data_IF_551645142337
#
_entry.id   IF_551645142337
#
_cell.length_a   1.000
_cell.length_b   1.000
_cell.length_c   1.000
_cell.angle_alpha   90.00
_cell.angle_beta   90.00
_cell.angle_gamma   90.00
#
_symmetry.space_group_name_H-M   'P 1'
#
loop_
_entity.id
_entity.type
_entity.pdbx_description
1 polymer ?
#
# COMPACT_ATOMS: atom_id res chain seq x y z
N UNK A 1 54.18 -75.20 -38.81
CA UNK A 1 54.55 -73.54 -38.46
C UNK A 1 54.28 -72.09 -39.29
N UNK A 2 53.07 -71.34 -39.30
CA UNK A 2 52.64 -70.77 -40.16
C UNK A 2 51.06 -69.88 -39.57
N UNK A 3 50.36 -69.65 -38.46
CA UNK A 3 50.28 -68.34 -38.86
C UNK A 3 48.81 -68.21 -38.90
N UNK A 4 47.78 -67.08 -38.48
CA UNK A 4 46.56 -67.30 -38.31
C UNK A 4 45.97 -65.62 -38.88
N UNK A 5 45.00 -66.04 -39.78
CA UNK A 5 44.07 -64.73 -40.19
C UNK A 5 42.77 -64.29 -39.17
N UNK A 6 43.80 -63.29 -38.44
CA UNK A 6 42.84 -62.85 -37.03
C UNK A 6 41.68 -61.59 -38.09
N UNK A 7 40.22 -61.97 -38.16
CA UNK A 7 39.26 -61.56 -38.62
C UNK A 7 38.90 -60.52 -37.68
N UNK A 8 38.79 -58.62 -38.51
CA UNK A 8 38.78 -58.12 -37.78
C UNK A 8 37.17 -57.67 -37.51
N UNK A 9 37.09 -57.06 -36.15
CA UNK A 9 35.58 -57.09 -35.43
C UNK A 9 35.61 -55.14 -35.29
N UNK A 10 34.44 -54.37 -36.44
CA UNK A 10 34.29 -53.18 -35.98
C UNK A 10 33.63 -52.70 -35.67
N UNK A 11 34.11 -52.34 -34.57
CA UNK A 11 33.53 -51.78 -33.15
C UNK A 11 32.40 -50.59 -33.95
N UNK A 12 31.34 -50.71 -33.33
CA UNK A 12 29.96 -49.84 -33.33
C UNK A 12 30.22 -48.18 -33.26
N UNK A 13 30.52 -47.13 -33.71
CA UNK A 13 30.34 -45.92 -33.59
C UNK A 13 29.10 -45.24 -32.78
N UNK A 14 29.19 -44.69 -31.11
CA UNK A 14 27.98 -44.25 -30.65
C UNK A 14 28.03 -43.39 -31.15
N UNK A 15 26.94 -42.37 -31.58
CA UNK A 15 26.66 -41.03 -32.38
C UNK A 15 26.98 -40.24 -30.52
N UNK A 16 27.09 -38.68 -30.73
CA UNK A 16 26.93 -38.21 -29.33
C UNK A 16 25.91 -37.46 -29.11
N UNK A 17 25.33 -37.53 -28.08
CA UNK A 17 24.08 -37.29 -27.79
C UNK A 17 24.41 -35.54 -27.53
N UNK A 18 23.64 -34.97 -27.89
CA UNK A 18 23.56 -33.74 -27.78
C UNK A 18 23.06 -33.05 -26.27
N UNK A 19 23.87 -32.55 -25.64
CA UNK A 19 23.41 -32.27 -24.43
C UNK A 19 23.01 -30.54 -24.72
N UNK A 20 22.12 -29.85 -24.29
CA UNK A 20 21.20 -28.96 -24.56
C UNK A 20 21.81 -27.98 -23.11
N UNK A 21 22.43 -27.00 -23.22
CA UNK A 21 22.62 -25.93 -22.04
C UNK A 21 21.67 -25.72 -21.71
N UNK A 22 21.55 -25.79 -20.31
CA UNK A 22 20.96 -24.58 -19.40
C UNK A 22 20.29 -23.26 -19.92
N UNK A 23 18.97 -23.03 -19.61
CA UNK A 23 19.06 -21.60 -20.29
C UNK A 23 19.82 -20.64 -19.40
N UNK A 24 19.92 -19.39 -20.22
CA UNK A 24 20.78 -18.35 -19.85
C UNK A 24 20.14 -18.42 -18.36
N UNK A 25 20.10 -17.87 -17.62
CA UNK A 25 19.94 -17.12 -16.41
C UNK A 25 19.26 -15.67 -16.57
N UNK A 26 17.80 -15.31 -16.21
CA UNK A 26 18.08 -14.05 -17.01
C UNK A 26 18.27 -12.45 -15.72
N UNK A 27 19.04 -11.60 -16.18
CA UNK A 27 19.17 -10.63 -15.35
C UNK A 27 18.27 -10.61 -13.86
N UNK A 28 18.66 -11.49 -12.73
CA UNK A 28 17.95 -11.11 -11.90
C UNK A 28 17.28 -9.72 -11.33
N UNK A 29 16.79 -8.48 -12.07
CA UNK A 29 16.93 -6.76 -11.53
C UNK A 29 15.90 -6.95 -10.09
N UNK A 30 17.06 -7.29 -9.44
CA UNK A 30 16.14 -7.23 -7.69
C UNK A 30 15.77 -5.60 -7.38
N UNK A 31 14.64 -5.25 -7.64
CA UNK A 31 14.10 -4.01 -7.18
C UNK A 31 14.71 -3.55 -6.15
N UNK A 32 15.80 -2.83 -5.88
CA UNK A 32 16.39 -1.94 -4.40
C UNK A 32 15.54 -1.07 -4.43
N UNK A 33 15.01 -1.62 -3.34
CA UNK A 33 14.04 -0.53 -2.10
C UNK A 33 15.23 0.02 -1.57
N UNK A 34 15.01 1.57 -2.18
CA UNK A 34 15.84 2.63 -1.16
C UNK A 34 15.38 2.67 0.15
N UNK A 35 16.37 2.73 0.81
CA UNK A 35 16.34 3.33 2.48
C UNK A 35 15.52 4.43 2.11
N UNK A 36 14.48 4.99 2.95
CA UNK A 36 13.19 5.94 3.22
C UNK A 36 14.39 7.13 3.79
N UNK A 37 14.45 8.06 3.17
CA UNK A 37 15.22 9.30 3.72
C UNK A 37 14.36 9.86 5.26
N UNK A 38 15.01 10.00 6.58
CA UNK A 38 14.47 9.93 7.40
C UNK A 38 13.76 11.39 7.55
N UNK A 39 12.92 11.81 8.31
CA UNK A 39 12.30 13.47 8.59
C UNK A 39 13.14 14.25 9.20
N UNK A 40 14.19 13.98 10.08
CA UNK A 40 15.19 14.45 10.88
C UNK A 40 16.37 14.78 10.17
N UNK A 41 16.62 14.12 8.89
CA UNK A 41 17.92 14.50 8.06
C UNK A 41 16.87 15.88 6.84
N UNK A 42 17.66 17.29 7.15
CA UNK A 42 17.19 18.18 6.38
C UNK A 42 18.33 18.50 5.20
N UNK A 43 19.09 17.65 4.71
CA UNK A 43 20.21 18.06 4.13
C UNK A 43 19.90 17.02 2.25
N UNK A 44 19.43 16.05 2.30
CA UNK A 44 18.89 14.98 1.38
C UNK A 44 18.10 15.68 0.44
N UNK A 45 18.49 15.60 -0.51
CA UNK A 45 17.64 16.06 -1.65
C UNK A 45 15.89 15.27 -1.89
N UNK A 46 14.79 15.85 -1.53
CA UNK A 46 13.37 14.98 -1.61
C UNK A 46 12.47 14.92 -1.71
N UNK A 47 11.24 15.04 -2.29
CA UNK A 47 10.18 15.66 -2.71
C UNK A 47 9.17 15.27 -1.24
N UNK A 48 8.52 16.50 -1.11
CA UNK A 48 7.66 16.70 0.10
C UNK A 48 6.50 16.70 -0.36
N UNK A 49 5.08 16.39 -0.15
CA UNK A 49 4.01 16.27 -0.66
C UNK A 49 3.08 16.92 0.63
N UNK A 50 1.98 17.46 1.03
CA UNK A 50 1.69 18.16 1.50
C UNK A 50 0.29 17.95 1.40
N UNK A 51 -0.62 16.99 1.73
CA UNK A 51 -1.96 16.74 1.50
C UNK A 51 -2.68 17.58 2.34
N UNK A 52 -3.57 18.99 2.31
CA UNK A 52 -3.40 20.33 2.79
C UNK A 52 -5.16 19.97 3.05
N UNK A 53 -6.30 20.51 4.10
CA UNK A 53 -7.24 20.33 4.33
C UNK A 53 -7.78 18.80 4.57
N UNK A 54 -7.44 17.83 4.07
CA UNK A 54 -7.86 16.75 4.34
C UNK A 54 -8.92 16.23 5.07
N UNK A 55 -10.16 16.17 4.50
CA UNK A 55 -11.20 15.17 5.35
C UNK A 55 -11.78 14.07 5.94
N UNK A 56 -10.22 13.82 7.24
CA UNK A 56 -10.85 12.71 7.87
C UNK A 56 -11.21 13.13 9.15
N UNK A 57 -12.62 13.13 9.29
CA UNK A 57 -13.14 13.52 10.63
C UNK A 57 -13.60 12.44 11.12
N UNK A 58 -13.65 11.86 12.33
CA UNK A 58 -14.30 10.83 13.23
C UNK A 58 -15.75 11.28 13.16
N UNK A 59 -16.37 10.26 13.71
CA UNK A 59 -17.82 10.56 14.13
C UNK A 59 -18.60 9.56 14.77
N UNK A 60 -19.46 9.96 16.24
CA UNK A 60 -20.03 9.07 17.03
C UNK A 60 -20.88 8.64 16.75
N UNK A 61 -21.40 7.36 16.06
CA UNK A 61 -22.54 6.24 15.45
C UNK A 61 -23.42 6.47 16.95
N UNK A 62 -23.67 7.91 17.76
CA UNK A 62 -24.59 7.45 18.80
C UNK A 62 -26.50 7.38 18.10
N UNK A 63 -27.02 7.22 17.20
CA UNK A 63 -28.05 7.53 16.52
C UNK A 63 -28.24 5.92 16.45
N UNK A 64 -28.08 5.21 16.66
CA UNK A 64 -28.52 3.56 17.00
C UNK A 64 -29.61 4.03 18.40
N UNK A 65 -31.01 4.57 17.90
CA UNK A 65 -31.55 5.41 19.42
C UNK A 65 -31.77 4.37 20.89
N UNK A 66 -32.01 4.76 21.83
CA UNK A 66 -32.39 4.81 22.88
C UNK A 66 -32.44 3.26 22.72
N UNK A 67 -32.00 2.25 23.02
CA UNK A 67 -31.67 1.08 22.97
C UNK A 67 -32.68 1.11 24.68
N UNK A 68 -34.15 0.28 24.57
CA UNK A 68 -34.84 -0.38 25.38
C UNK A 68 -34.77 -0.33 26.69
N UNK A 69 -33.18 -0.64 27.09
CA UNK A 69 -33.05 -1.85 27.69
C UNK A 69 -31.39 -1.29 28.45
N UNK A 70 -31.35 -0.37 28.36
CA UNK A 70 -30.11 -0.48 29.54
C UNK A 70 -28.64 -0.87 29.36
N UNK A 71 -28.55 -1.59 27.72
CA UNK A 71 -27.12 -1.91 27.81
C UNK A 71 -26.28 -0.96 26.85
N UNK A 72 -25.11 -1.26 27.41
CA UNK A 72 -24.17 0.08 27.17
C UNK A 72 -23.84 -0.65 25.40
N UNK A 73 -24.13 0.16 24.00
CA UNK A 73 -23.93 -0.25 23.32
C UNK A 73 -22.35 0.65 23.06
N UNK A 74 -21.46 -0.54 22.67
CA UNK A 74 -20.02 -0.03 22.62
C UNK A 74 -20.14 1.52 21.72
N UNK A 75 -18.87 2.21 21.43
CA UNK A 75 -19.42 3.39 21.03
C UNK A 75 -18.50 3.26 19.67
N UNK A 76 -19.37 2.65 18.67
CA UNK A 76 -19.12 2.54 17.22
C UNK A 76 -18.67 3.94 17.17
N UNK A 77 -17.38 4.23 15.91
CA UNK A 77 -16.92 5.41 15.44
C UNK A 77 -16.57 5.02 14.06
N UNK A 78 -17.25 5.94 13.28
CA UNK A 78 -16.89 6.16 11.90
C UNK A 78 -16.17 7.10 10.85
N UNK A 79 -15.47 6.63 10.51
CA UNK A 79 -14.87 7.51 9.62
C UNK A 79 -16.16 8.89 8.66
N UNK A 80 -16.28 9.89 8.39
CA UNK A 80 -17.36 10.73 8.22
C UNK A 80 -17.15 10.88 6.22
N UNK A 81 -18.41 11.04 5.81
CA UNK A 81 -18.15 10.66 4.61
C UNK A 81 -19.59 11.01 3.83
N UNK A 82 -19.31 11.66 2.67
CA UNK A 82 -20.34 12.36 1.61
C UNK A 82 -21.49 11.23 1.18
N UNK A 83 -21.15 9.80 1.32
CA UNK A 83 -22.16 9.11 0.74
C UNK A 83 -22.88 8.51 1.34
N UNK A 84 -22.38 7.76 2.52
CA UNK A 84 -22.75 7.33 3.57
C UNK A 84 -23.54 7.98 4.67
N UNK A 85 -23.51 9.11 4.86
CA UNK A 85 -23.41 10.12 6.29
C UNK A 85 -24.22 11.65 5.74
N UNK A 86 -25.15 11.34 4.77
CA UNK A 86 -25.96 12.70 4.26
C UNK A 86 -26.43 13.06 5.30
N UNK A 87 -27.29 12.22 5.77
CA UNK A 87 -28.50 12.63 6.82
C UNK A 87 -27.88 13.01 8.11
N UNK A 88 -26.86 12.41 8.38
CA UNK A 88 -25.97 13.12 9.54
C UNK A 88 -25.38 14.58 9.29
N UNK A 89 -24.84 14.64 8.59
CA UNK A 89 -24.12 15.88 7.65
C UNK A 89 -25.03 16.99 8.00
N UNK A 90 -26.44 16.25 7.44
CA UNK A 90 -27.44 17.57 7.11
C UNK A 90 -28.38 18.14 8.51
N UNK A 91 -28.10 17.23 9.35
CA UNK A 91 -28.41 17.67 10.90
C UNK A 91 -27.40 18.17 11.57
N UNK A 92 -26.43 18.18 11.29
CA UNK A 92 -25.13 18.79 11.49
C UNK A 92 -24.82 20.39 10.92
N UNK A 93 -26.02 20.93 9.76
CA UNK A 93 -25.82 22.11 9.57
C UNK A 93 -24.26 22.15 8.02
N UNK A 94 -23.68 20.99 8.31
CA UNK A 94 -22.52 21.03 7.19
C UNK A 94 -22.57 21.02 5.63
N UNK A 95 -21.93 21.79 5.09
CA UNK A 95 -21.71 21.08 3.78
C UNK A 95 -21.55 19.52 3.19
N UNK A 96 -22.45 18.79 2.64
CA UNK A 96 -22.06 17.53 2.20
C UNK A 96 -20.87 17.12 1.47
N UNK A 97 -20.41 18.68 0.64
CA UNK A 97 -19.36 18.88 -0.27
C UNK A 97 -17.90 18.34 0.41
N UNK A 98 -17.90 18.46 1.62
CA UNK A 98 -16.67 18.54 2.61
C UNK A 98 -16.27 17.67 3.28
N UNK A 99 -16.82 16.55 3.13
CA UNK A 99 -16.58 15.04 3.49
C UNK A 99 -16.25 13.69 2.84
N UNK A 100 -14.97 14.38 2.01
CA UNK A 100 -14.75 13.70 1.42
C UNK A 100 -13.27 12.62 1.32
N UNK A 101 -13.23 11.45 2.43
CA UNK A 101 -11.97 11.32 2.95
C UNK A 101 -11.59 10.53 1.64
N UNK A 102 -12.77 9.96 0.69
CA UNK A 102 -12.24 9.02 -0.62
C UNK A 102 -10.95 9.76 -1.63
N UNK A 103 -10.47 11.24 -1.59
CA UNK A 103 -9.62 12.05 -2.41
C UNK A 103 -8.56 11.82 -1.69
N UNK A 104 -8.32 12.07 -0.46
CA UNK A 104 -6.90 11.90 -0.10
C UNK A 104 -6.73 10.23 0.14
N UNK A 105 -7.28 9.44 0.58
CA UNK A 105 -7.09 7.70 -0.09
C UNK A 105 -6.82 7.53 -1.33
N UNK A 106 -7.34 8.06 -2.32
CA UNK A 106 -6.38 7.66 -3.80
C UNK A 106 -5.14 8.75 -3.75
N UNK A 107 -5.12 10.14 -3.20
CA UNK A 107 -3.80 9.96 -3.44
C UNK A 107 -2.99 9.63 -2.62
N UNK A 108 -3.18 8.84 -1.49
CA UNK A 108 -2.62 7.85 -0.78
C UNK A 108 -1.55 7.05 -1.73
N UNK A 109 -2.57 6.75 -2.28
CA UNK A 109 -2.37 4.96 -3.03
C UNK A 109 -1.55 5.42 -4.40
N UNK A 110 -1.92 6.60 -5.17
CA UNK A 110 -1.24 7.13 -6.22
C UNK A 110 0.45 7.47 -5.78
N UNK A 111 0.51 7.92 -4.56
CA UNK A 111 2.08 8.24 -3.76
C UNK A 111 2.46 7.29 -3.91
N UNK A 112 2.25 6.62 -2.94
CA UNK A 112 3.10 5.42 -2.07
C UNK A 112 3.08 4.09 -3.25
N UNK A 113 2.66 4.26 -4.17
CA UNK A 113 2.77 3.41 -5.57
C UNK A 113 3.76 3.68 -7.00
N UNK A 114 3.82 5.64 -6.84
CA UNK A 114 4.84 5.75 -7.34
C UNK A 114 6.21 5.65 -7.34
N UNK A 115 7.13 5.71 -8.75
CA UNK A 115 8.08 5.26 -8.48
C UNK A 115 9.56 5.96 -7.84
N UNK A 116 9.05 7.76 -7.75
CA UNK A 116 9.68 8.44 -6.63
C UNK A 116 9.84 7.84 -4.79
N UNK A 117 8.42 7.36 -4.62
CA UNK A 117 8.55 6.81 -3.24
C UNK A 117 9.10 5.01 -3.03
N UNK A 118 8.99 4.47 -4.09
CA UNK A 118 10.03 3.48 -4.44
C UNK A 118 11.74 3.98 -4.55
N UNK A 119 11.86 4.92 -4.89
CA UNK A 119 13.18 5.67 -4.89
C UNK A 119 13.56 5.81 -3.13
N UNK A 120 12.86 6.05 -2.17
CA UNK A 120 13.03 6.61 -1.08
C UNK A 120 12.98 7.75 -0.86
N UNK A 121 12.94 8.19 -1.94
CA UNK A 121 12.79 10.10 -1.97
C UNK A 121 11.45 10.68 -1.79
N UNK A 122 10.45 10.20 -1.53
CA UNK A 122 9.13 10.93 -1.20
C UNK A 122 8.92 10.87 0.29
N UNK A 123 8.21 11.95 0.81
CA UNK A 123 7.72 12.07 1.84
C UNK A 123 6.36 12.81 1.84
N UNK A 124 5.62 11.91 2.80
CA UNK A 124 4.35 12.26 2.51
C UNK A 124 3.49 12.86 4.11
N UNK A 125 3.01 13.87 3.90
CA UNK A 125 1.90 14.11 5.05
C UNK A 125 0.38 14.61 4.71
N UNK A 126 -0.02 14.37 5.71
CA UNK A 126 -2.08 15.09 5.79
C UNK A 126 -2.13 15.72 6.93
N UNK A 127 -2.19 16.78 6.04
CA UNK A 127 -2.73 17.89 7.07
C UNK A 127 -4.32 17.92 7.13
N UNK A 128 -5.02 17.08 8.18
CA UNK A 128 -6.66 17.60 8.15
C UNK A 128 -7.34 18.61 8.71
N UNK A 129 -8.46 18.67 8.18
CA UNK A 129 -9.27 19.90 8.16
C UNK A 129 -9.34 20.57 9.67
N UNK A 130 -9.25 19.38 10.69
CA UNK A 130 -8.96 19.78 12.21
C UNK A 130 -7.65 20.23 12.76
N UNK A 131 -6.48 20.39 11.87
CA UNK A 131 -5.33 20.86 12.36
C UNK A 131 -4.13 19.88 12.79
N UNK A 132 -4.61 18.47 12.14
CA UNK A 132 -3.70 17.26 12.83
C UNK A 132 -2.60 17.02 11.94
N UNK A 133 -1.46 17.17 11.98
CA UNK A 133 -0.86 16.72 11.13
C UNK A 133 -0.22 15.49 11.32
N UNK A 134 -0.64 14.57 10.18
CA UNK A 134 -0.38 13.23 10.18
C UNK A 134 1.17 12.84 9.01
N UNK A 135 2.23 12.22 9.77
CA UNK A 135 3.38 11.93 8.93
C UNK A 135 2.96 10.00 8.41
N UNK A 136 3.05 9.97 6.73
CA UNK A 136 3.18 9.07 6.63
C UNK A 136 4.50 8.17 5.98
N UNK A 137 4.69 7.04 6.96
CA UNK A 137 5.89 6.42 6.46
C UNK A 137 6.23 5.60 5.01
N UNK A 138 6.95 5.71 4.06
CA UNK A 138 7.10 5.37 2.53
C UNK A 138 6.94 3.86 2.73
N UNK A 139 7.45 3.27 3.80
CA UNK A 139 7.14 1.44 3.81
C UNK A 139 5.34 1.48 3.86
N UNK A 140 4.77 1.82 4.69
CA UNK A 140 3.33 1.44 4.94
C UNK A 140 2.39 1.26 3.51
N UNK A 141 1.77 0.31 3.62
CA UNK A 141 0.69 -0.36 3.04
C UNK A 141 -0.20 0.09 3.18
N UNK A 142 -0.99 1.23 2.52
CA UNK A 142 -2.58 1.66 2.90
C UNK A 142 -3.28 0.51 2.32
N UNK A 143 -4.54 0.16 2.82
CA UNK A 143 -5.41 -0.57 2.27
C UNK A 143 -5.91 -0.14 1.28
N UNK A 144 -6.03 -0.80 0.20
CA UNK A 144 -6.79 -0.65 -1.02
C UNK A 144 -7.79 -0.65 -1.14
N UNK A 145 -9.05 -0.45 -0.47
CA UNK A 145 -10.29 -0.49 -0.15
C UNK A 145 -10.92 0.45 0.70
N UNK A 146 -11.49 1.17 -0.07
CA UNK A 146 -12.19 2.37 1.42
C UNK A 146 -12.97 2.02 2.42
N UNK A 147 -13.14 1.14 2.88
CA UNK A 147 -14.02 0.91 3.90
C UNK A 147 -12.36 0.46 5.10
N UNK A 148 -11.64 -0.28 4.61
CA UNK A 148 -10.53 -0.91 5.18
C UNK A 148 -9.77 0.61 5.58
N UNK A 149 -9.31 1.53 4.50
CA UNK A 149 -8.86 2.67 5.29
C UNK A 149 -9.58 3.45 5.70
N UNK A 150 -10.76 3.58 6.06
CA UNK A 150 -11.48 4.25 6.84
C UNK A 150 -11.22 3.46 8.42
N UNK A 151 -11.49 2.35 8.28
CA UNK A 151 -11.28 1.64 9.86
C UNK A 151 -10.08 2.16 10.26
N UNK A 152 -8.70 2.15 9.36
CA UNK A 152 -7.84 2.59 9.89
C UNK A 152 -7.23 3.74 10.40
N UNK A 153 -7.95 4.84 9.79
CA UNK A 153 -8.43 6.36 9.97
C UNK A 153 -8.63 6.33 11.00
N UNK A 154 -10.08 5.42 11.68
CA UNK A 154 -10.67 5.60 13.18
C UNK A 154 -9.95 5.36 14.21
N UNK A 155 -9.10 4.45 13.95
CA UNK A 155 -7.98 4.36 14.82
C UNK A 155 -6.59 4.69 14.97
N UNK A 156 -6.32 6.03 13.73
CA UNK A 156 -5.39 6.21 14.09
C UNK A 156 -5.95 7.48 14.98
N UNK A 157 -6.75 8.14 14.54
CA UNK A 157 -7.63 9.14 15.00
C UNK A 157 -7.92 9.13 16.59
N UNK A 158 -8.37 7.97 16.95
CA UNK A 158 -8.64 7.85 18.38
C UNK A 158 -7.84 7.58 19.56
N UNK A 159 -6.35 7.02 18.99
CA UNK A 159 -4.97 7.16 19.71
C UNK A 159 -4.21 8.78 20.53
#
# INVERSE_FOLDING_TARGET
MASPEGRAAVAGVKRPRTQSLPPPSLPQLVAEQHVPITPADKDSKRLIVVLSNASLETYKASHGGAGRNGIQREEKYSLLNSDEHIGIMRKMNRDISDARPDITHQCLLTLLDSPINKAGKLQIYIHTAKGVLIEVSPSVRIPRTFKRFAGLMVQLLHR
#
